data_IF_272135057329
#
_entry.id   IF_272135057329
#
_cell.length_a   1.000
_cell.length_b   1.000
_cell.length_c   1.000
_cell.angle_alpha   90.00
_cell.angle_beta   90.00
_cell.angle_gamma   90.00
#
_symmetry.space_group_name_H-M   'P 1'
#
loop_
_entity.id
_entity.type
_entity.pdbx_description
1 polymer ?
#
# COMPACT_ATOMS: atom_id res chain seq x y z
N UNK A 1 23.08 10.31 42.16
CA UNK A 1 22.70 9.57 40.20
C UNK A 1 22.85 8.05 40.73
N UNK A 2 22.72 7.71 41.02
CA UNK A 2 22.47 5.89 41.63
C UNK A 2 21.04 5.61 41.63
N UNK A 3 20.47 6.03 42.07
CA UNK A 3 19.04 5.48 42.36
C UNK A 3 17.74 5.73 41.26
N UNK A 4 18.39 6.18 40.11
CA UNK A 4 17.87 6.15 38.73
C UNK A 4 17.83 5.12 37.74
N UNK A 5 18.89 4.55 37.99
CA UNK A 5 19.55 3.88 36.88
C UNK A 5 18.70 2.10 37.38
N UNK A 6 18.57 2.23 38.88
CA UNK A 6 17.96 1.09 38.99
C UNK A 6 16.34 0.63 38.24
N UNK A 7 15.41 1.43 38.69
CA UNK A 7 14.23 1.53 38.17
C UNK A 7 14.22 0.79 36.31
N UNK A 8 14.72 1.35 35.35
CA UNK A 8 15.14 1.77 34.35
C UNK A 8 15.84 -0.24 34.02
N UNK A 9 17.01 -0.12 35.35
CA UNK A 9 17.37 -1.64 34.33
C UNK A 9 16.25 -2.76 34.90
N UNK A 10 15.61 -2.61 35.90
CA UNK A 10 14.50 -4.10 36.45
C UNK A 10 13.24 -3.76 35.11
N UNK A 11 13.20 -2.74 34.33
CA UNK A 11 12.37 -2.30 33.47
C UNK A 11 12.44 -3.08 32.14
N UNK A 12 13.84 -3.36 31.76
CA UNK A 12 14.81 -3.60 30.62
C UNK A 12 14.96 -4.77 30.97
N UNK A 13 15.39 -5.08 32.57
CA UNK A 13 14.89 -7.12 32.63
C UNK A 13 13.70 -7.37 32.47
N UNK A 14 12.76 -6.63 33.05
CA UNK A 14 10.97 -7.36 32.62
C UNK A 14 10.83 -7.51 31.31
N UNK A 15 11.33 -6.34 30.12
CA UNK A 15 11.16 -6.22 29.37
C UNK A 15 11.79 -7.63 28.18
N UNK A 16 12.53 -8.11 28.72
CA UNK A 16 13.55 -9.15 28.32
C UNK A 16 12.94 -10.37 28.95
N UNK A 17 12.61 -10.28 30.17
CA UNK A 17 11.83 -12.00 30.45
C UNK A 17 10.54 -11.78 29.73
N UNK A 18 10.16 -10.50 29.12
CA UNK A 18 8.37 -10.93 28.50
C UNK A 18 8.92 -12.38 27.14
N UNK A 19 10.04 -11.32 26.59
CA UNK A 19 10.57 -11.44 25.32
C UNK A 19 10.91 -13.37 25.12
N UNK A 20 11.47 -13.78 26.20
CA UNK A 20 11.52 -15.24 26.33
C UNK A 20 10.17 -15.75 26.00
N UNK A 21 9.22 -15.83 26.95
CA UNK A 21 8.07 -16.10 27.03
C UNK A 21 7.07 -16.09 25.62
N UNK A 22 7.33 -14.63 24.67
CA UNK A 22 6.52 -15.17 23.90
C UNK A 22 7.24 -15.38 22.35
N UNK A 23 8.40 -16.03 22.11
CA UNK A 23 8.88 -16.51 21.05
C UNK A 23 8.87 -18.30 21.11
N UNK A 24 8.88 -18.38 22.89
CA UNK A 24 8.50 -19.95 22.71
C UNK A 24 7.17 -20.25 22.49
N UNK A 25 6.60 -19.08 22.98
CA UNK A 25 4.50 -19.52 22.54
C UNK A 25 4.70 -19.71 21.39
N UNK A 26 4.87 -18.84 20.49
CA UNK A 26 5.08 -18.55 19.10
C UNK A 26 5.36 -20.04 18.37
N UNK A 27 6.40 -20.71 19.10
CA UNK A 27 6.92 -21.86 18.56
C UNK A 27 5.93 -22.80 18.97
N UNK A 28 5.75 -22.76 19.94
CA UNK A 28 4.45 -24.21 20.85
C UNK A 28 3.55 -23.94 19.22
N UNK A 29 2.59 -22.97 19.05
CA UNK A 29 1.91 -22.74 18.15
C UNK A 29 2.01 -23.12 17.03
N UNK A 30 3.37 -22.88 16.65
CA UNK A 30 4.16 -23.32 14.92
C UNK A 30 3.63 -24.72 15.26
N UNK A 31 4.54 -25.41 15.76
CA UNK A 31 4.55 -27.37 16.22
C UNK A 31 3.12 -27.82 16.25
N UNK A 32 1.94 -26.85 16.67
CA UNK A 32 0.96 -27.31 16.61
C UNK A 32 -0.42 -27.06 15.51
N UNK A 33 0.50 -26.46 14.47
CA UNK A 33 -0.40 -26.11 13.22
C UNK A 33 -1.09 -24.86 13.90
N UNK A 34 -0.88 -24.11 14.24
CA UNK A 34 -1.26 -22.96 14.33
C UNK A 34 -0.57 -21.80 14.13
N UNK A 35 -0.43 -21.88 12.39
CA UNK A 35 0.64 -21.15 11.97
C UNK A 35 0.47 -19.76 11.73
N UNK A 36 -1.13 -19.64 12.10
CA UNK A 36 -1.13 -17.80 12.04
C UNK A 36 -1.19 -17.46 13.29
N UNK A 37 -0.93 -18.35 14.24
CA UNK A 37 -1.05 -17.39 15.93
C UNK A 37 0.65 -17.19 16.01
N UNK A 38 1.57 -18.43 15.66
CA UNK A 38 2.50 -18.20 15.48
C UNK A 38 3.36 -17.06 14.78
N UNK A 39 2.90 -16.78 13.53
CA UNK A 39 3.33 -15.42 12.93
C UNK A 39 2.82 -14.34 13.83
N UNK A 40 1.80 -14.31 14.62
CA UNK A 40 1.25 -13.11 15.24
C UNK A 40 2.68 -13.11 16.36
N UNK A 41 3.02 -13.74 17.18
CA UNK A 41 4.00 -14.24 17.66
C UNK A 41 5.56 -13.60 17.23
N UNK A 42 5.88 -14.12 16.22
CA UNK A 42 6.94 -13.85 16.04
C UNK A 42 7.29 -11.99 15.28
N UNK A 43 6.37 -11.98 14.76
CA UNK A 43 5.82 -10.29 14.59
C UNK A 43 5.94 -9.33 15.70
N UNK A 44 5.18 -10.04 17.12
CA UNK A 44 5.60 -9.09 18.48
C UNK A 44 7.15 -9.10 18.67
N UNK A 45 7.85 -10.33 18.62
CA UNK A 45 8.79 -10.32 18.88
C UNK A 45 10.22 -9.52 18.10
N UNK A 46 9.34 -9.51 17.11
CA UNK A 46 10.29 -8.35 16.06
C UNK A 46 10.02 -7.08 16.14
N UNK A 47 8.88 -6.98 16.96
CA UNK A 47 8.61 -5.48 17.24
C UNK A 47 10.11 -4.71 18.59
N UNK A 48 10.71 -6.08 18.95
CA UNK A 48 11.63 -5.63 20.35
C UNK A 48 13.00 -6.10 19.67
N UNK A 49 13.18 -6.92 18.61
CA UNK A 49 14.28 -6.86 17.81
C UNK A 49 14.16 -7.49 16.47
N UNK A 50 13.99 -6.07 15.71
CA UNK A 50 13.58 -5.91 14.37
C UNK A 50 15.27 -6.49 12.93
N UNK A 51 16.29 -6.74 14.40
CA UNK A 51 17.44 -7.01 13.22
C UNK A 51 17.49 -8.62 13.54
N UNK A 52 16.58 -9.73 13.72
CA UNK A 52 16.75 -10.93 14.37
C UNK A 52 16.84 -11.90 12.80
N UNK A 53 17.49 -11.80 12.11
CA UNK A 53 17.45 -12.64 10.82
C UNK A 53 16.51 -13.62 11.24
N UNK A 54 16.53 -14.94 12.18
CA UNK A 54 16.07 -15.85 12.49
C UNK A 54 14.85 -15.55 13.04
N UNK A 55 14.44 -14.60 13.33
CA UNK A 55 12.38 -14.05 13.51
C UNK A 55 12.18 -14.14 12.39
N UNK A 56 12.85 -13.42 11.49
CA UNK A 56 12.22 -13.35 10.15
C UNK A 56 12.27 -14.50 9.46
N UNK A 57 12.72 -15.44 9.68
CA UNK A 57 12.41 -16.60 9.01
C UNK A 57 11.78 -17.73 9.82
N UNK A 58 11.47 -16.99 11.07
CA UNK A 58 10.85 -18.18 11.43
C UNK A 58 8.80 -17.69 11.33
N UNK A 59 8.99 -16.09 10.84
CA UNK A 59 7.82 -15.30 10.97
C UNK A 59 7.56 -15.93 9.44
N UNK A 60 8.29 -15.33 7.92
CA UNK A 60 8.30 -16.27 6.67
C UNK A 60 7.79 -17.46 6.87
N UNK A 61 7.93 -18.42 6.89
CA UNK A 61 7.69 -20.20 7.44
C UNK A 61 6.59 -20.02 7.99
N UNK A 62 5.86 -19.48 8.92
CA UNK A 62 4.61 -19.68 9.57
C UNK A 62 3.92 -19.01 8.54
N UNK A 63 4.28 -18.14 8.34
CA UNK A 63 3.15 -17.04 6.78
C UNK A 63 3.14 -18.19 5.77
N UNK A 64 4.46 -18.77 5.52
CA UNK A 64 3.64 -19.51 4.68
C UNK A 64 3.01 -21.19 4.79
N UNK A 65 3.31 -21.78 5.75
CA UNK A 65 2.35 -22.93 6.56
C UNK A 65 0.99 -22.79 6.36
N UNK A 66 0.68 -20.69 7.24
CA UNK A 66 -0.41 -19.78 6.84
C UNK A 66 -1.93 -20.01 5.65
N UNK A 67 -0.51 -20.04 5.05
CA UNK A 67 -1.01 -19.82 3.01
C UNK A 67 -0.88 -18.94 2.85
N UNK A 68 -0.01 -17.94 3.35
CA UNK A 68 0.25 -16.16 3.55
C UNK A 68 0.93 -16.02 2.75
N UNK A 69 1.37 -16.49 1.33
CA UNK A 69 2.29 -16.39 0.64
C UNK A 69 2.96 -15.14 0.42
N UNK A 70 2.32 -13.78 0.14
CA UNK A 70 3.21 -12.57 -0.39
C UNK A 70 3.71 -12.45 1.82
N UNK A 71 3.32 -12.48 2.71
CA UNK A 71 3.97 -12.25 3.56
C UNK A 71 5.51 -12.99 3.46
N UNK A 72 5.02 -14.33 3.70
CA UNK A 72 6.11 -15.28 4.00
C UNK A 72 7.92 -14.78 2.90
N UNK A 73 7.18 -14.23 2.23
CA UNK A 73 8.25 -14.15 0.95
C UNK A 73 8.68 -12.75 1.30
N UNK A 74 8.30 -11.53 2.57
CA UNK A 74 8.69 -10.72 2.31
C UNK A 74 9.22 -10.90 3.50
N UNK A 75 9.54 -11.61 4.28
CA UNK A 75 9.44 -12.18 5.57
C UNK A 75 11.07 -12.90 5.63
N UNK A 76 10.78 -13.81 4.61
CA UNK A 76 12.27 -14.58 4.05
C UNK A 76 13.41 -13.79 3.50
N UNK A 77 12.88 -12.36 2.46
CA UNK A 77 13.72 -11.68 2.03
C UNK A 77 14.02 -10.52 3.11
N UNK A 78 13.48 -10.57 4.28
CA UNK A 78 14.32 -9.61 5.10
C UNK A 78 15.03 -10.78 5.96
N UNK A 79 15.17 -12.15 6.51
CA UNK A 79 16.02 -12.97 6.56
C UNK A 79 17.30 -13.09 5.93
N UNK A 80 16.66 -12.89 4.65
CA UNK A 80 18.47 -13.34 3.66
C UNK A 80 19.17 -11.37 3.66
N UNK A 81 18.41 -10.82 4.00
CA UNK A 81 18.34 -9.27 3.57
C UNK A 81 19.67 -8.97 4.87
N UNK A 82 19.32 -9.47 6.25
CA UNK A 82 20.05 -9.75 7.63
C UNK A 82 21.50 -10.96 7.50
N UNK A 83 21.12 -11.90 7.03
CA UNK A 83 21.57 -13.46 6.78
C UNK A 83 22.14 -13.57 5.21
N UNK A 84 22.70 -13.24 4.48
CA UNK A 84 22.24 -13.90 3.16
C UNK A 84 23.16 -15.02 2.93
N UNK A 85 23.68 -16.00 3.62
CA UNK A 85 24.08 -16.88 3.58
C UNK A 85 23.09 -17.98 4.19
N UNK A 86 22.08 -17.87 4.83
CA UNK A 86 21.23 -18.32 5.17
C UNK A 86 20.55 -19.33 3.96
N UNK A 87 20.82 -20.66 3.67
CA UNK A 87 20.48 -21.66 2.50
C UNK A 87 19.28 -22.21 2.65
N UNK A 88 18.53 -22.58 4.36
CA UNK A 88 16.85 -22.42 4.81
C UNK A 88 16.24 -21.55 4.56
N UNK A 89 16.64 -20.55 4.34
CA UNK A 89 15.91 -19.20 4.15
C UNK A 89 16.03 -18.65 2.78
N UNK A 90 17.03 -19.19 2.28
CA UNK A 90 16.93 -18.99 0.29
C UNK A 90 16.16 -20.62 -0.22
N UNK A 91 16.14 -21.31 0.74
CA UNK A 91 15.42 -22.54 0.14
C UNK A 91 13.83 -22.39 0.39
N UNK A 92 13.19 -21.77 1.30
CA UNK A 92 12.04 -22.05 2.32
C UNK A 92 11.31 -20.24 0.75
N UNK A 93 12.38 -19.61 0.81
CA UNK A 93 12.40 -18.40 -0.04
C UNK A 93 11.33 -18.41 -1.89
N UNK A 94 12.31 -19.34 -2.45
CA UNK A 94 12.13 -20.29 -3.38
C UNK A 94 11.13 -20.86 -3.45
N UNK A 95 10.56 -22.21 -2.29
CA UNK A 95 9.53 -22.93 -1.98
C UNK A 95 7.95 -21.78 -2.22
N UNK A 96 8.29 -20.61 -1.16
CA UNK A 96 6.96 -19.89 -1.41
C UNK A 96 6.98 -19.05 -2.27
N UNK A 97 7.69 -18.69 -3.42
CA UNK A 97 8.01 -17.82 -4.81
C UNK A 97 7.16 -18.94 -5.39
N UNK A 98 7.71 -20.42 -5.73
CA UNK A 98 6.49 -20.81 -6.30
C UNK A 98 5.71 -20.99 -6.25
N UNK A 99 5.32 -21.59 -4.89
CA UNK A 99 3.58 -21.88 -4.56
C UNK A 99 2.68 -20.46 -4.69
N UNK A 100 3.48 -19.30 -4.78
CA UNK A 100 2.72 -17.98 -5.29
C UNK A 100 2.67 -18.05 -6.77
N UNK A 101 3.59 -18.67 -7.66
CA UNK A 101 3.36 -18.47 -9.22
C UNK A 101 2.47 -19.39 -9.09
N UNK A 102 2.43 -20.69 -8.69
CA UNK A 102 1.27 -22.25 -8.82
C UNK A 102 -0.06 -21.52 -8.67
N UNK A 103 -0.25 -20.65 -7.30
CA UNK A 103 -1.45 -20.02 -7.12
C UNK A 103 -2.19 -19.10 -8.10
N UNK A 104 -1.24 -18.44 -8.38
CA UNK A 104 -1.27 -17.24 -9.08
C UNK A 104 -2.04 -18.14 -10.49
N UNK A 105 -1.17 -18.88 -11.40
CA UNK A 105 -1.52 -19.49 -12.53
C UNK A 105 -3.07 -20.50 -12.45
N UNK A 106 -3.15 -20.75 -11.02
CA UNK A 106 -4.25 -21.87 -11.08
C UNK A 106 -5.50 -20.73 -11.16
N UNK A 107 -5.33 -19.44 -10.14
CA UNK A 107 -6.49 -18.16 -10.23
C UNK A 107 -6.47 -18.02 -11.80
N UNK A 108 -5.99 -18.13 -12.53
CA UNK A 108 -5.80 -17.17 -13.68
C UNK A 108 -6.39 -18.42 -14.58
N UNK A 109 -6.69 -19.56 -13.98
CA UNK A 109 -6.99 -20.47 -15.40
C UNK A 109 -8.76 -20.55 -15.16
N UNK A 110 -8.95 -20.36 -13.94
CA UNK A 110 -9.97 -20.56 -13.31
C UNK A 110 -11.02 -18.78 -13.38
N UNK A 111 -10.27 -18.45 -14.83
CA UNK A 111 -11.11 -17.21 -15.04
C UNK A 111 -10.56 -15.99 -14.02
N UNK A 112 -10.35 -16.32 -12.89
CA UNK A 112 -10.44 -15.19 -11.11
C UNK A 112 -8.91 -14.66 -11.61
N UNK A 113 -8.91 -13.41 -12.21
CA UNK A 113 -7.58 -12.52 -12.05
C UNK A 113 -7.50 -12.13 -10.51
N UNK A 114 -6.71 -12.69 -9.78
CA UNK A 114 -5.88 -12.58 -8.59
C UNK A 114 -5.17 -10.98 -9.04
N UNK A 115 -5.38 -9.95 -8.77
CA UNK A 115 -4.78 -8.53 -8.81
C UNK A 115 -3.78 -8.53 -7.57
N UNK A 116 -3.03 -7.95 -7.78
CA UNK A 116 -2.16 -8.03 -6.40
C UNK A 116 -2.98 -6.57 -5.61
N UNK A 117 -3.73 -6.61 -4.38
CA UNK A 117 -4.32 -5.61 -3.88
C UNK A 117 -5.87 -6.11 -3.26
N UNK A 118 -6.18 -7.54 -2.83
CA UNK A 118 -7.33 -8.03 -2.44
C UNK A 118 -7.65 -7.62 -0.96
N UNK A 119 -6.53 -6.77 -0.11
CA UNK A 119 -6.74 -5.44 0.86
C UNK A 119 -7.60 -4.49 -0.03
N UNK A 120 -8.68 -4.48 0.00
CA UNK A 120 -9.94 -3.96 0.59
C UNK A 120 -9.98 -2.25 1.01
N UNK A 121 -9.19 -1.33 0.36
CA UNK A 121 -9.13 0.43 0.20
C UNK A 121 -9.99 0.28 -1.09
N UNK A 122 -10.10 -0.19 -2.29
CA UNK A 122 -10.78 0.47 -3.53
C UNK A 122 -11.83 -0.14 -3.60
N UNK A 123 -12.30 -1.77 -3.64
CA UNK A 123 -13.64 -2.76 -3.50
C UNK A 123 -14.59 -2.43 -2.30
N UNK A 124 -13.78 -2.15 -1.21
CA UNK A 124 -14.63 -1.79 0.30
C UNK A 124 -15.18 -0.48 -0.05
N UNK A 125 -14.88 0.60 -0.62
CA UNK A 125 -15.41 1.98 -0.74
C UNK A 125 -16.08 1.62 -2.11
N UNK A 126 -16.23 1.60 -2.83
CA UNK A 126 -16.72 0.60 -4.08
C UNK A 126 -18.09 -0.07 -3.73
N UNK A 127 -17.68 -1.11 -3.06
CA UNK A 127 -18.98 -2.15 -2.36
C UNK A 127 -20.19 -1.02 -1.31
N UNK A 128 -19.58 -0.58 -0.46
CA UNK A 128 -20.28 0.67 0.58
C UNK A 128 -21.34 0.98 -0.12
N UNK A 129 -21.41 1.41 -1.21
CA UNK A 129 -22.19 2.20 -2.10
C UNK A 129 -23.36 1.48 -3.02
N UNK A 130 -24.45 1.30 -3.13
CA UNK A 130 -25.25 0.99 -4.16
C UNK A 130 -24.62 1.24 -6.00
N UNK A 131 -24.62 -0.23 -6.54
CA UNK A 131 -24.83 0.15 -8.09
C UNK A 131 -25.16 1.00 -8.44
N UNK A 132 -26.74 1.41 -8.22
CA UNK A 132 -27.20 2.54 -9.08
C UNK A 132 -27.05 3.75 -8.10
N UNK A 133 -26.51 3.58 -7.26
CA UNK A 133 -25.95 5.25 -6.75
C UNK A 133 -25.26 5.41 -7.29
N UNK A 134 -23.56 4.79 -7.71
CA UNK A 134 -23.05 5.28 -7.96
C UNK A 134 -23.22 5.56 -9.47
N UNK A 135 -23.99 4.65 -10.60
CA UNK A 135 -24.68 5.12 -11.56
C UNK A 135 -25.14 6.72 -11.88
N UNK A 136 -25.80 7.29 -11.05
CA UNK A 136 -26.67 8.53 -10.79
C UNK A 136 -25.55 9.73 -10.08
N UNK A 137 -24.59 9.26 -9.44
CA UNK A 137 -23.67 10.16 -9.61
C UNK A 137 -22.21 11.02 -10.67
N UNK A 138 -21.91 8.93 -10.98
CA UNK A 138 -21.24 9.45 -12.54
C UNK A 138 -22.03 10.44 -13.17
N UNK A 139 -23.53 9.70 -13.66
CA UNK A 139 -24.21 10.96 -14.62
C UNK A 139 -24.57 12.13 -13.90
N UNK A 140 -24.89 12.50 -12.76
CA UNK A 140 -24.74 13.99 -12.22
C UNK A 140 -23.41 14.60 -12.81
N UNK A 141 -22.49 14.07 -12.37
CA UNK A 141 -21.30 14.50 -12.40
C UNK A 141 -20.47 14.59 -13.88
N UNK A 142 -21.09 14.15 -14.67
CA UNK A 142 -20.63 14.30 -15.99
C UNK A 142 -21.43 15.59 -16.55
N UNK A 143 -22.74 15.67 -16.42
CA UNK A 143 -23.97 16.67 -16.65
C UNK A 143 -22.97 18.04 -16.53
N UNK A 144 -23.10 18.15 -14.82
CA UNK A 144 -22.02 19.14 -14.49
C UNK A 144 -21.10 19.55 -14.98
N UNK A 145 -20.06 18.72 -15.22
CA UNK A 145 -18.92 19.22 -16.00
C UNK A 145 -18.92 19.44 -17.19
N UNK A 146 -19.99 19.11 -18.17
CA UNK A 146 -20.43 19.84 -19.65
C UNK A 146 -20.95 20.73 -19.57
N UNK A 147 -22.03 21.13 -18.33
CA UNK A 147 -22.81 22.31 -18.23
C UNK A 147 -21.69 23.54 -17.79
N UNK A 148 -20.38 23.20 -16.67
CA UNK A 148 -19.57 24.06 -16.34
C UNK A 148 -18.67 24.56 -17.67
N UNK A 149 -18.47 23.71 -18.36
CA UNK A 149 -17.67 23.59 -19.61
C UNK A 149 -18.14 24.43 -21.02
N UNK A 150 -19.59 23.88 -20.87
CA UNK A 150 -20.79 25.05 -21.92
C UNK A 150 -20.62 26.55 -21.31
N UNK A 151 -20.68 26.61 -20.26
CA UNK A 151 -20.69 28.32 -19.35
C UNK A 151 -19.25 28.98 -19.09
N UNK A 152 -18.44 27.81 -18.93
CA UNK A 152 -17.07 28.55 -19.62
C UNK A 152 -16.70 29.12 -21.00
N UNK A 153 -17.26 28.35 -21.86
CA UNK A 153 -17.13 28.80 -23.29
C UNK A 153 -18.30 29.48 -23.60
N UNK A 154 -18.93 30.28 -23.15
CA UNK A 154 -19.99 31.50 -23.05
C UNK A 154 -19.30 32.66 -22.31
N UNK A 155 -19.00 32.07 -21.17
CA UNK A 155 -18.07 33.62 -20.09
C UNK A 155 -17.03 33.96 -21.34
N UNK A 156 -16.17 33.08 -21.75
CA UNK A 156 -14.85 33.27 -22.59
C UNK A 156 -14.95 33.77 -23.75
N UNK A 157 -16.11 33.60 -24.41
CA UNK A 157 -16.46 34.20 -25.64
C UNK A 157 -17.18 35.60 -25.26
N UNK A 158 -17.71 35.58 -24.43
CA UNK A 158 -18.15 37.25 -23.93
C UNK A 158 -16.80 37.96 -23.85
N UNK A 159 -15.97 37.10 -22.79
CA UNK A 159 -14.74 38.17 -22.21
C UNK A 159 -13.56 38.77 -23.41
N UNK A 160 -13.96 37.75 -24.40
CA UNK A 160 -13.00 37.76 -25.79
C UNK A 160 -13.94 39.02 -26.57
N UNK A 161 -14.94 38.90 -26.89
CA UNK A 161 -16.08 39.97 -27.51
C UNK A 161 -15.81 41.21 -27.01
N UNK A 162 -15.57 41.46 -25.85
CA UNK A 162 -14.90 42.92 -24.93
C UNK A 162 -14.01 43.52 -24.92
N UNK A 163 -12.58 42.09 -25.27
CA UNK A 163 -11.53 42.75 -25.47
C UNK A 163 -11.17 42.73 -27.15
N UNK A 164 -12.04 42.56 -28.36
CA UNK A 164 -11.45 42.43 -29.65
C UNK A 164 -11.99 44.13 -29.88
N UNK A 165 -12.45 45.24 -29.02
CA UNK A 165 -12.32 46.43 -28.81
C UNK A 165 -11.24 47.14 -28.69
N UNK A 166 -10.27 47.13 -28.41
CA UNK A 166 -9.09 47.61 -27.79
C UNK A 166 -7.75 46.90 -29.12
N UNK A 167 -8.03 45.61 -29.17
CA UNK A 167 -6.90 45.44 -30.68
C UNK A 167 -7.48 46.27 -32.33
N UNK A 168 -8.87 46.93 -32.01
CA UNK A 168 -9.63 47.28 -33.53
C UNK A 168 -8.94 49.14 -32.86
N UNK A 169 -9.01 49.78 -31.59
CA UNK A 169 -8.45 50.86 -31.52
C UNK A 169 -7.15 51.01 -31.78
N UNK A 170 -6.43 50.16 -31.25
CA UNK A 170 -4.60 50.34 -31.64
C UNK A 170 -4.70 49.84 -33.07
N UNK A 171 -5.63 49.05 -33.84
CA UNK A 171 -5.07 48.77 -35.32
C UNK A 171 -5.50 50.50 -35.74
N UNK A 172 -6.53 51.01 -35.35
CA UNK A 172 -6.65 52.40 -36.06
C UNK A 172 -5.68 53.05 -35.86
N UNK A 173 -5.17 53.37 -34.90
CA UNK A 173 -3.92 54.03 -34.46
C UNK A 173 -2.71 54.13 -35.14
N UNK A 174 -2.40 52.88 -35.32
CA UNK A 174 -1.62 52.58 -36.44
C UNK A 174 -1.37 52.89 -37.21
N UNK A 175 -3.10 52.38 -37.71
CA UNK A 175 -2.84 53.20 -39.44
C UNK A 175 -3.01 54.36 -40.22
N UNK A 176 -3.65 55.57 -38.89
CA UNK A 176 -3.23 56.80 -39.04
C UNK A 176 -2.08 57.51 -38.60
N UNK A 177 -1.14 56.60 -38.17
CA UNK A 177 0.39 56.92 -37.57
C UNK A 177 1.07 56.62 -38.95
N UNK A 178 0.84 55.32 -39.89
CA UNK A 178 1.62 55.40 -40.91
C UNK A 178 0.84 56.03 -42.53
N UNK A 179 0.26 56.90 -42.42
CA UNK A 179 -0.07 57.20 -43.68
C UNK A 179 -0.13 59.36 -43.67
N UNK A 180 1.03 59.36 -43.17
CA UNK A 180 1.21 60.55 -42.96
C UNK A 180 3.51 60.97 -42.74
N UNK A 181 4.05 60.50 -43.73
CA UNK A 181 5.29 60.83 -44.67
C UNK A 181 5.57 59.88 -45.76
#
# INVERSE_FOLDING_TARGET
MRALLAPLTTLLLLASAALGSGVDAANEDFWQGRHGQAAQGYRAALEAHPDSADLWFNLGTAEAEAGRLGPAIHALEQALLLAPGDEDAAHNLAAARQRAVEAAVKSGSEGRVILPGDDDLGTGLLTAFSPTLLAWVFGLSWTLLFALIAVWRKTRKATLRTGSSFGAVLAALVAIGAGGL
#
